data_IF_303028733923
#
_entry.id   IF_303028733923
#
_cell.length_a   1.000
_cell.length_b   1.000
_cell.length_c   1.000
_cell.angle_alpha   90.00
_cell.angle_beta   90.00
_cell.angle_gamma   90.00
#
_symmetry.space_group_name_H-M   'P 1'
#
loop_
_entity.id
_entity.type
_entity.pdbx_description
1 polymer ?
#
# COMPACT_ATOMS: atom_id res chain seq x y z
N UNK A 1 12.49 -5.62 -18.30
CA UNK A 1 11.64 -5.64 -17.89
C UNK A 1 10.18 -5.32 -17.88
N UNK A 2 9.46 -6.35 -17.77
CA UNK A 2 8.11 -6.65 -17.19
C UNK A 2 7.82 -5.35 -16.21
N UNK A 3 7.02 -4.26 -17.08
CA UNK A 3 6.45 -3.40 -15.21
C UNK A 3 5.39 -4.58 -14.48
N UNK A 4 5.85 -4.63 -13.11
CA UNK A 4 5.17 -5.49 -12.22
C UNK A 4 3.55 -4.60 -11.92
N UNK A 5 2.24 -5.90 -12.58
CA UNK A 5 1.77 -5.73 -12.53
C UNK A 5 0.66 -5.11 -11.40
N UNK A 6 1.52 -5.51 -10.25
CA UNK A 6 0.86 -5.15 -8.48
C UNK A 6 1.83 -4.37 -7.97
N UNK A 7 1.35 -3.61 -6.52
CA UNK A 7 2.32 -3.70 -5.87
C UNK A 7 1.52 -4.48 -4.39
N UNK A 8 2.64 -4.90 -3.11
CA UNK A 8 2.28 -5.47 -2.25
C UNK A 8 2.10 -4.21 -1.24
N UNK A 9 1.23 -4.76 -0.52
CA UNK A 9 0.66 -3.86 0.60
C UNK A 9 1.60 -4.05 1.66
N UNK A 10 1.81 -2.14 2.26
CA UNK A 10 2.85 -2.65 3.36
C UNK A 10 2.48 -3.43 5.19
N UNK A 11 0.96 -3.76 5.20
CA UNK A 11 0.59 -3.75 5.95
C UNK A 11 0.09 -5.29 6.78
N UNK A 12 -0.65 -5.47 4.99
CA UNK A 12 -1.26 -6.98 4.70
C UNK A 12 -0.27 -7.58 3.98
N UNK A 13 0.64 -7.23 3.39
CA UNK A 13 1.54 -8.11 2.36
C UNK A 13 0.53 -8.48 1.08
N UNK A 14 -0.99 -7.98 0.64
CA UNK A 14 -2.14 -8.09 -0.26
C UNK A 14 -1.30 -7.98 -1.80
N UNK A 15 -1.63 -8.12 -2.47
CA UNK A 15 -1.00 -7.55 -4.42
C UNK A 15 -2.57 -6.52 -4.16
N UNK A 16 -2.11 -5.37 -4.70
CA UNK A 16 -2.76 -4.50 -5.58
C UNK A 16 -2.67 -4.21 -6.54
N UNK A 17 -3.31 -4.55 -7.34
CA UNK A 17 -3.27 -4.24 -8.98
C UNK A 17 -2.75 -2.59 -8.85
N UNK A 18 -1.53 -2.35 -9.77
CA UNK A 18 -1.63 -0.57 -10.23
C UNK A 18 -2.95 -0.02 -10.49
N UNK A 19 -3.91 -0.39 -11.26
CA UNK A 19 -4.89 -0.07 -11.62
C UNK A 19 -6.15 0.08 -10.52
N UNK A 20 -5.52 -0.43 -9.20
CA UNK A 20 -6.36 -0.11 -8.17
C UNK A 20 -5.64 0.54 -7.32
N UNK A 21 -4.81 0.68 -7.21
CA UNK A 21 -3.96 1.41 -6.09
C UNK A 21 -4.52 2.78 -5.47
N UNK A 22 -5.20 2.86 -4.80
CA UNK A 22 -5.90 3.91 -3.95
C UNK A 22 -5.13 5.09 -3.12
N UNK A 23 -4.43 4.48 -1.90
CA UNK A 23 -3.96 4.48 -0.99
C UNK A 23 -1.96 4.60 -0.96
N UNK A 24 -1.97 5.34 -1.17
CA UNK A 24 -0.13 5.39 -1.52
C UNK A 24 0.56 6.74 -0.03
N UNK A 25 1.39 6.25 0.71
CA UNK A 25 2.08 7.52 1.62
C UNK A 25 3.28 7.30 0.83
N UNK A 26 3.53 9.00 -0.12
CA UNK A 26 4.65 9.22 -0.40
C UNK A 26 6.28 9.32 0.07
N UNK A 27 5.78 9.64 1.40
CA UNK A 27 7.53 9.56 2.13
C UNK A 27 7.87 8.49 2.39
N UNK A 28 7.13 7.53 2.52
CA UNK A 28 7.37 6.18 3.03
C UNK A 28 7.47 5.02 2.03
N UNK A 29 7.13 5.42 0.31
CA UNK A 29 6.78 4.98 -0.51
C UNK A 29 6.37 2.92 -0.12
N UNK A 30 5.13 3.89 0.68
CA UNK A 30 4.14 2.31 1.20
C UNK A 30 2.65 2.14 0.15
N UNK A 31 2.27 1.26 -0.73
CA UNK A 31 1.42 0.94 -0.76
C UNK A 31 0.07 0.42 0.20
N UNK A 32 -1.41 0.42 0.40
CA UNK A 32 -2.45 0.36 1.41
C UNK A 32 -3.10 -0.27 1.02
N UNK A 33 -3.35 -1.73 0.66
CA UNK A 33 -4.64 -2.20 0.51
C UNK A 33 -6.30 -1.68 0.65
N UNK A 34 -6.22 -0.73 1.40
CA UNK A 34 -7.52 0.06 1.68
C UNK A 34 -7.34 1.29 2.91
N UNK A 35 -8.71 2.00 3.17
CA UNK A 35 -8.29 2.87 4.62
C UNK A 35 -8.29 2.38 5.74
N UNK A 36 -8.51 1.23 5.94
CA UNK A 36 -8.13 0.59 7.22
C UNK A 36 -6.38 -0.12 7.56
N UNK A 37 -5.95 -0.68 6.52
CA UNK A 37 -4.40 -0.92 6.70
C UNK A 37 -3.44 0.45 6.51
N UNK A 38 -4.16 1.27 5.88
CA UNK A 38 -3.52 2.81 6.14
C UNK A 38 -3.41 3.43 7.32
N UNK A 39 -4.61 3.54 7.79
CA UNK A 39 -4.83 3.59 9.09
C UNK A 39 -3.95 2.99 10.12
N UNK A 40 -4.10 1.79 9.88
CA UNK A 40 -3.09 0.83 10.93
C UNK A 40 -1.90 1.43 11.23
N UNK A 41 -1.44 1.66 9.94
CA UNK A 41 -0.40 1.83 9.51
C UNK A 41 0.25 3.45 10.06
N UNK A 42 -0.97 4.11 10.11
CA UNK A 42 -0.72 5.92 10.52
C UNK A 42 -0.81 6.20 12.77
N UNK A 43 -1.36 5.02 12.97
CA UNK A 43 -1.83 4.64 14.42
C UNK A 43 -0.45 4.17 15.03
N UNK A 44 0.08 2.83 14.23
CA UNK A 44 1.21 2.49 14.63
C UNK A 44 2.61 3.07 14.78
N UNK A 45 2.62 4.44 14.69
CA UNK A 45 3.84 5.44 14.12
C UNK A 45 3.41 6.70 15.51
N UNK A 46 4.14 6.14 16.98
CA UNK A 46 5.11 7.12 17.73
C UNK A 46 6.12 7.54 17.42
#
# INVERSE_FOLDING_TARGET
MRPGSFVRCAVTGQPIPLEELRYWNVERQEAYAGPEAALTRAMGKG
#
